data_IF_032155125317
#
_entry.id   IF_032155125317
#
_cell.length_a   1.000
_cell.length_b   1.000
_cell.length_c   1.000
_cell.angle_alpha   90.00
_cell.angle_beta   90.00
_cell.angle_gamma   90.00
#
_symmetry.space_group_name_H-M   'P 1'
#
loop_
_entity.id
_entity.type
_entity.pdbx_description
1 polymer ?
#
# COMPACT_ATOMS: atom_id res chain seq x y z
N UNK A 1 19.45 6.89 -14.14
CA UNK A 1 19.20 7.43 -12.54
C UNK A 1 17.77 8.41 -12.54
N UNK A 2 17.21 8.47 -14.33
CA UNK A 2 15.88 9.12 -14.06
C UNK A 2 14.42 8.64 -13.73
N UNK A 3 14.40 7.38 -13.91
CA UNK A 3 13.24 6.27 -13.97
C UNK A 3 12.84 6.09 -12.51
N UNK A 4 14.36 5.98 -11.71
CA UNK A 4 13.57 5.27 -10.41
C UNK A 4 13.12 6.89 -9.44
N UNK A 5 13.85 7.86 -9.84
CA UNK A 5 13.42 9.24 -9.44
C UNK A 5 11.80 9.72 -9.81
N UNK A 6 11.40 9.36 -10.67
CA UNK A 6 10.16 9.53 -11.33
C UNK A 6 9.08 8.48 -10.58
N UNK A 7 9.72 7.54 -10.41
CA UNK A 7 8.76 6.55 -9.75
C UNK A 7 9.01 7.10 -8.32
N UNK A 8 9.70 7.52 -7.41
CA UNK A 8 9.81 7.73 -5.96
C UNK A 8 8.38 8.92 -6.21
N UNK A 9 9.14 10.05 -6.75
CA UNK A 9 7.65 11.17 -6.98
C UNK A 9 6.37 11.14 -7.33
N UNK A 10 6.14 10.23 -8.00
CA UNK A 10 4.41 9.68 -7.98
C UNK A 10 4.29 8.85 -6.96
N UNK A 11 5.13 8.19 -6.25
CA UNK A 11 4.43 7.58 -5.42
C UNK A 11 4.29 8.23 -3.99
N UNK A 12 4.91 9.21 -3.75
CA UNK A 12 4.88 10.06 -2.80
C UNK A 12 3.61 10.83 -2.77
N UNK A 13 3.47 11.61 -4.13
CA UNK A 13 1.98 11.72 -4.69
C UNK A 13 1.03 11.07 -4.28
N UNK A 14 0.98 9.87 -5.03
CA UNK A 14 -0.19 8.95 -4.20
C UNK A 14 -0.46 8.84 -3.22
N UNK A 15 0.88 8.58 -1.83
CA UNK A 15 0.99 8.53 -0.78
C UNK A 15 0.19 9.48 0.31
N UNK A 16 0.38 10.48 -0.56
CA UNK A 16 -0.18 12.07 0.24
C UNK A 16 -1.83 12.42 -0.39
N UNK A 17 -1.88 11.51 -1.71
CA UNK A 17 -3.63 11.97 -2.33
C UNK A 17 -4.48 10.94 -1.41
N UNK A 18 -3.83 9.63 -1.12
CA UNK A 18 -4.72 8.51 -0.93
C UNK A 18 -4.80 8.31 0.34
N UNK A 19 -3.43 9.07 1.71
CA UNK A 19 -3.24 8.94 2.92
C UNK A 19 -4.38 8.01 3.57
N UNK A 20 -5.66 8.90 3.51
CA UNK A 20 -6.85 8.26 4.36
C UNK A 20 -7.08 7.22 3.68
N UNK A 21 -7.25 6.33 2.63
CA UNK A 21 -7.82 5.20 2.36
C UNK A 21 -7.32 4.24 2.47
N UNK A 22 -5.66 4.44 2.43
CA UNK A 22 -4.21 3.75 2.25
C UNK A 22 -3.97 3.21 4.14
N UNK A 23 -4.34 4.16 4.83
CA UNK A 23 -5.05 3.77 6.38
C UNK A 23 -6.02 3.24 6.84
N UNK A 24 -7.36 3.53 6.18
CA UNK A 24 -8.48 2.45 6.35
C UNK A 24 -8.05 1.31 5.62
N UNK A 25 -7.73 0.80 4.92
CA UNK A 25 -7.24 -0.24 3.81
C UNK A 25 -6.22 -1.18 4.90
N UNK A 26 -4.90 0.00 5.56
CA UNK A 26 -4.28 -0.98 6.38
C UNK A 26 -5.17 -1.84 7.70
N UNK A 27 -6.00 -0.96 8.47
CA UNK A 27 -6.83 -1.23 9.34
C UNK A 27 -7.66 -2.52 9.21
N UNK A 28 -8.23 -2.44 8.17
CA UNK A 28 -9.74 -3.44 7.98
C UNK A 28 -8.85 -4.97 7.45
N UNK A 29 -7.75 -4.56 7.12
CA UNK A 29 -6.58 -6.08 7.22
C UNK A 29 -6.24 -6.40 8.77
N UNK A 30 -5.56 -5.40 9.03
CA UNK A 30 -4.87 -5.49 10.46
C UNK A 30 -6.69 -6.06 11.52
N UNK A 31 -7.44 -5.63 11.02
CA UNK A 31 -8.50 -6.46 11.97
C UNK A 31 -9.18 -7.39 11.80
N UNK A 32 -9.00 -7.66 10.03
CA UNK A 32 -9.41 -8.86 9.53
C UNK A 32 -8.46 -10.58 9.95
N UNK A 33 -7.06 -9.80 9.77
CA UNK A 33 -6.01 -10.86 10.34
C UNK A 33 -5.78 -11.18 12.12
N UNK A 34 -6.30 -10.43 12.70
CA UNK A 34 -6.54 -10.34 14.18
C UNK A 34 -4.96 -10.06 14.47
N UNK A 35 -4.12 -9.35 13.78
CA UNK A 35 -2.12 -9.53 14.25
C UNK A 35 -1.86 -10.20 14.16
N UNK A 36 -2.83 -11.67 13.64
CA UNK A 36 -1.40 -12.82 13.87
C UNK A 36 -1.04 -13.26 13.35
N UNK A 37 -0.93 -12.30 12.01
CA UNK A 37 0.61 -12.25 10.41
C UNK A 37 0.56 -10.88 10.18
N UNK A 38 1.70 -10.78 9.35
CA UNK A 38 1.94 -9.29 9.02
C UNK A 38 0.95 -9.46 7.94
N UNK A 39 0.78 -8.36 7.31
CA UNK A 39 -0.17 -7.91 6.40
C UNK A 39 0.60 -8.02 4.41
N UNK A 40 0.10 -8.89 3.53
CA UNK A 40 0.70 -9.05 2.60
C UNK A 40 0.22 -8.46 1.80
N UNK A 41 1.36 -8.35 0.57
CA UNK A 41 0.32 -7.82 -0.91
C UNK A 41 -0.64 -8.27 -1.06
N UNK A 42 -1.24 -9.84 -1.38
CA UNK A 42 -2.45 -10.38 -1.62
C UNK A 42 -3.48 -10.23 -0.72
N UNK A 43 -3.33 -9.69 0.73
CA UNK A 43 -4.50 -9.04 1.66
C UNK A 43 -4.72 -7.71 0.76
N UNK A 44 -4.47 -6.88 0.65
CA UNK A 44 -4.56 -5.80 0.02
C UNK A 44 -5.05 -6.25 -0.92
N UNK A 45 -4.50 -6.91 -2.39
CA UNK A 45 -5.42 -7.06 -3.16
C UNK A 45 -6.69 -7.78 -3.10
N UNK A 46 -7.08 -8.78 -1.89
CA UNK A 46 -7.86 -9.15 -1.68
C UNK A 46 -9.02 -8.45 -1.28
N UNK A 47 -8.57 -7.31 -0.55
CA UNK A 47 -9.74 -6.31 0.24
C UNK A 47 -9.96 -5.20 -0.75
N UNK A 48 -8.98 -4.75 -1.82
CA UNK A 48 -9.66 -4.14 -2.52
C UNK A 48 -10.49 -4.73 -4.10
N UNK A 49 -9.95 -5.52 -4.26
CA UNK A 49 -11.30 -6.16 -5.21
C UNK A 49 -12.33 -6.72 -4.21
N UNK A 50 -12.89 -6.73 -3.24
CA UNK A 50 -14.01 -6.94 -2.40
C UNK A 50 -14.93 -5.89 -2.45
N UNK A 51 -14.16 -4.71 -2.02
CA UNK A 51 -14.69 -3.36 -1.64
C UNK A 51 -14.86 -2.50 -3.22
N UNK A 52 -14.63 -3.31 -4.32
CA UNK A 52 -15.07 -2.93 -5.56
C UNK A 52 -14.04 -1.72 -6.20
N UNK A 53 -12.20 -1.60 -5.55
CA UNK A 53 -12.10 -0.29 -6.41
C UNK A 53 -11.41 -1.27 -7.63
N UNK A 54 -11.96 0.06 -9.10
CA UNK A 54 -11.51 0.20 -9.95
C UNK A 54 -11.11 1.07 -10.85
N UNK A 55 -10.52 1.02 -11.49
CA UNK A 55 -9.78 2.01 -12.85
C UNK A 55 -8.52 2.30 -12.05
N UNK A 56 -8.42 4.00 -12.15
CA UNK A 56 -6.90 4.79 -11.73
C UNK A 56 -6.72 4.22 -10.21
N UNK A 57 -7.93 4.05 -9.49
CA UNK A 57 -7.48 3.78 -7.98
C UNK A 57 -7.06 2.84 -7.36
N UNK A 58 -7.16 2.02 -8.19
CA UNK A 58 -6.86 0.58 -8.01
C UNK A 58 -5.42 0.04 -9.02
N UNK A 59 -4.92 0.99 -9.81
CA UNK A 59 -3.51 1.12 -10.58
C UNK A 59 -2.81 1.91 -9.66
N UNK A 60 -3.51 2.88 -9.11
CA UNK A 60 -2.34 3.91 -7.89
C UNK A 60 -2.14 3.28 -6.69
N UNK A 61 -3.30 2.07 -6.25
CA UNK A 61 -3.02 1.18 -4.94
C UNK A 61 -1.62 -0.11 -5.15
N UNK A 62 -2.20 -0.33 -6.13
CA UNK A 62 -0.97 -1.50 -7.03
C UNK A 62 0.20 -0.82 -7.42
N UNK A 63 0.29 0.11 -8.13
CA UNK A 63 1.91 1.08 -7.76
C UNK A 63 2.33 1.54 -6.55
N UNK A 64 1.75 1.78 -5.31
CA UNK A 64 1.85 2.17 -4.32
C UNK A 64 2.62 0.75 -3.77
N UNK A 65 1.75 -0.25 -3.46
CA UNK A 65 2.33 -1.61 -3.11
C UNK A 65 3.84 -2.23 -4.15
N UNK A 66 3.63 -2.14 -4.85
CA UNK A 66 4.44 -2.33 -5.95
C UNK A 66 6.38 -1.86 -5.42
N UNK A 67 6.21 -0.57 -5.26
CA UNK A 67 7.01 0.71 -5.11
C UNK A 67 7.42 0.70 -3.74
N UNK A 68 6.31 -0.24 -2.45
CA UNK A 68 7.26 -0.14 -1.35
C UNK A 68 7.41 -1.84 -1.42
N UNK A 69 7.29 -3.18 -1.89
CA UNK A 69 8.14 -4.29 -1.85
C UNK A 69 9.48 -4.05 -2.58
N UNK A 70 9.80 -3.06 -3.58
CA UNK A 70 11.15 -2.77 -4.07
C UNK A 70 11.83 -2.13 -3.07
N UNK A 71 11.33 -0.93 -2.35
CA UNK A 71 12.01 -0.80 -1.09
C UNK A 71 11.98 -1.67 -0.12
N UNK A 72 12.49 -3.02 -0.27
CA UNK A 72 12.51 -4.24 1.01
C UNK A 72 11.50 -4.08 2.15
N UNK A 73 10.51 -3.35 2.28
CA UNK A 73 9.08 -3.43 3.23
C UNK A 73 8.57 -4.12 3.26
N UNK A 74 8.39 -5.33 2.90
CA UNK A 74 7.59 -6.83 3.01
C UNK A 74 8.40 -7.54 2.57
N UNK A 75 9.38 -8.15 4.03
CA UNK A 75 9.11 -8.57 5.15
C UNK A 75 9.00 -7.42 5.88
N UNK A 76 7.04 -6.87 6.31
CA UNK A 76 6.58 -5.52 6.52
C UNK A 76 7.56 -5.35 7.68
N UNK A 77 8.11 -4.72 7.78
CA UNK A 77 8.88 -3.40 8.84
C UNK A 77 7.58 -2.17 8.37
N UNK A 78 6.93 -2.43 8.82
CA UNK A 78 5.91 -0.82 9.63
C UNK A 78 6.75 -0.71 10.67
N UNK A 79 8.19 -0.16 10.34
CA UNK A 79 8.92 0.75 11.51
C UNK A 79 9.08 2.23 11.36
N UNK A 80 8.05 2.97 9.92
CA UNK A 80 8.47 4.32 9.60
C UNK A 80 6.91 4.37 9.03
N UNK A 81 5.68 4.31 9.98
CA UNK A 81 4.50 5.68 10.21
C UNK A 81 4.90 5.49 11.51
N UNK A 82 5.68 6.11 11.80
CA UNK A 82 6.02 6.70 13.31
C UNK A 82 5.46 8.21 13.47
N UNK A 83 4.51 8.93 14.43
CA UNK A 83 4.14 9.36 14.23
C UNK A 83 5.01 10.85 14.98
#
# INVERSE_FOLDING_TARGET
MSQIQNQSKEVQYITSSHLNLLKRIMKEIDQSIKGKRKIMYSDIINLIIREDYRGKMFNEIILWCNYKIKQGKYNVLIEQITF
#
